data_IF_390436539255
#
_entry.id   IF_390436539255
#
_cell.length_a   1.000
_cell.length_b   1.000
_cell.length_c   1.000
_cell.angle_alpha   90.00
_cell.angle_beta   90.00
_cell.angle_gamma   90.00
#
_symmetry.space_group_name_H-M   'P 1'
#
loop_
_entity.id
_entity.type
_entity.pdbx_description
1 polymer ?
#
# COMPACT_ATOMS: atom_id res chain seq x y z
N UNK A 1 44.76 -6.02 -9.75
CA UNK A 1 44.73 -5.23 -9.03
C UNK A 1 42.90 -4.98 -8.68
N UNK A 2 42.25 -5.39 -7.54
CA UNK A 2 40.78 -4.95 -7.65
C UNK A 2 40.64 -3.49 -7.00
N UNK A 3 40.20 -2.40 -7.99
CA UNK A 3 39.66 -1.38 -7.33
C UNK A 3 38.48 -0.96 -7.25
N UNK A 4 37.55 0.23 -6.80
CA UNK A 4 36.58 0.49 -5.72
C UNK A 4 35.70 1.41 -7.68
N UNK A 5 34.13 1.92 -7.78
CA UNK A 5 33.60 2.28 -8.56
C UNK A 5 32.74 3.64 -8.27
N UNK A 6 32.17 4.52 -9.15
CA UNK A 6 31.13 5.26 -8.88
C UNK A 6 30.26 5.60 -9.91
N UNK A 7 28.98 5.89 -9.58
CA UNK A 7 28.06 5.81 -10.85
C UNK A 7 28.19 6.04 -12.29
N UNK A 8 29.22 6.54 -13.00
CA UNK A 8 29.26 7.30 -14.02
C UNK A 8 30.59 6.11 -14.25
N UNK A 9 31.02 5.40 -13.61
CA UNK A 9 31.68 4.10 -14.07
C UNK A 9 31.20 3.17 -15.01
N UNK A 10 29.63 2.84 -14.14
CA UNK A 10 29.12 1.70 -15.00
C UNK A 10 28.26 2.18 -16.21
N UNK A 11 27.63 3.33 -15.93
CA UNK A 11 27.10 4.79 -17.10
C UNK A 11 27.96 4.49 -18.53
N UNK A 12 29.22 4.51 -17.92
CA UNK A 12 30.17 4.27 -19.36
C UNK A 12 30.49 3.14 -19.93
N UNK A 13 30.30 2.03 -19.11
CA UNK A 13 30.48 0.85 -19.72
C UNK A 13 29.38 0.10 -20.48
N UNK A 14 28.11 0.64 -19.57
CA UNK A 14 26.53 0.18 -19.98
C UNK A 14 26.03 1.05 -21.46
N UNK A 15 26.41 1.70 -21.51
CA UNK A 15 26.90 3.26 -22.77
C UNK A 15 27.34 2.69 -24.07
N UNK A 16 28.85 2.04 -23.74
CA UNK A 16 29.55 1.46 -24.82
C UNK A 16 28.58 0.19 -25.32
N UNK A 17 28.28 -0.80 -24.26
CA UNK A 17 27.75 -2.24 -24.45
C UNK A 17 26.63 -1.92 -25.18
N UNK A 18 25.67 -0.92 -25.02
CA UNK A 18 24.44 -0.61 -25.41
C UNK A 18 24.32 -0.17 -27.08
N UNK A 19 25.37 0.68 -26.95
CA UNK A 19 25.79 1.29 -28.34
C UNK A 19 26.44 0.45 -29.39
N UNK A 20 27.12 -0.65 -28.63
CA UNK A 20 27.71 -1.45 -29.75
C UNK A 20 26.50 -2.53 -29.91
N UNK A 21 26.08 -3.12 -29.47
CA UNK A 21 24.25 -3.74 -29.97
C UNK A 21 23.44 -3.01 -30.52
N UNK A 22 23.42 -1.69 -30.28
CA UNK A 22 22.29 -1.02 -31.00
C UNK A 22 21.10 -0.95 -30.88
N UNK A 23 21.20 -0.56 -29.15
CA UNK A 23 19.99 -1.14 -28.46
C UNK A 23 19.42 0.11 -27.64
N UNK A 24 20.77 1.15 -27.75
CA UNK A 24 20.69 2.85 -27.38
C UNK A 24 20.83 4.09 -28.49
N UNK A 25 19.89 4.86 -29.32
CA UNK A 25 20.42 5.48 -29.83
C UNK A 25 21.83 5.99 -29.74
N UNK A 26 22.52 6.42 -31.12
CA UNK A 26 23.86 6.66 -30.72
C UNK A 26 24.06 7.99 -30.30
N UNK A 27 23.27 9.25 -29.69
CA UNK A 27 23.39 10.32 -29.34
C UNK A 27 22.99 10.66 -28.23
N UNK A 28 22.27 9.45 -27.61
CA UNK A 28 21.94 9.29 -26.12
C UNK A 28 23.04 8.47 -25.38
N UNK A 29 23.58 8.71 -24.20
CA UNK A 29 23.92 8.43 -23.06
C UNK A 29 23.51 7.15 -22.04
N UNK A 30 23.81 6.23 -21.13
CA UNK A 30 22.80 5.82 -20.03
C UNK A 30 23.16 6.55 -19.22
N UNK A 31 24.63 7.24 -19.28
CA UNK A 31 24.43 8.76 -18.26
C UNK A 31 23.53 10.16 -17.84
N UNK A 32 23.40 10.12 -19.32
CA UNK A 32 22.29 11.36 -19.61
C UNK A 32 20.53 10.52 -19.10
N UNK A 33 20.42 9.41 -19.41
CA UNK A 33 19.03 8.46 -19.01
C UNK A 33 19.43 9.04 -17.32
N UNK A 34 19.79 8.17 -16.64
CA UNK A 34 20.01 7.78 -15.31
C UNK A 34 20.06 8.91 -14.19
N UNK A 35 21.12 10.05 -15.08
CA UNK A 35 21.17 11.15 -14.01
C UNK A 35 20.10 11.92 -13.58
N UNK A 36 18.84 12.01 -14.31
CA UNK A 36 17.71 12.08 -14.17
C UNK A 36 16.75 11.48 -13.23
N UNK A 37 17.36 9.88 -12.81
CA UNK A 37 16.72 8.85 -12.04
C UNK A 37 17.38 9.10 -10.77
N UNK A 38 18.66 9.41 -11.04
CA UNK A 38 19.42 9.37 -9.35
C UNK A 38 19.82 10.69 -8.83
N UNK A 39 19.85 11.51 -9.47
CA UNK A 39 20.29 13.10 -9.01
C UNK A 39 19.15 13.62 -8.46
N UNK A 40 17.39 13.20 -8.18
CA UNK A 40 16.56 14.09 -7.76
C UNK A 40 15.56 13.18 -7.20
N UNK A 41 14.62 13.27 -6.34
CA UNK A 41 13.95 12.30 -5.48
C UNK A 41 12.88 12.45 -6.59
N UNK A 42 11.74 11.03 -6.21
CA UNK A 42 10.57 10.78 -6.73
C UNK A 42 10.56 10.55 -8.25
N UNK A 43 9.72 10.35 -8.96
CA UNK A 43 9.46 9.72 -10.57
C UNK A 43 8.21 9.89 -10.95
N UNK A 44 8.20 10.01 -12.36
CA UNK A 44 6.78 10.33 -12.63
C UNK A 44 5.71 9.39 -13.19
N UNK A 45 4.70 10.39 -13.20
CA UNK A 45 2.95 9.65 -14.16
C UNK A 45 3.14 10.48 -15.61
N UNK A 46 3.43 9.46 -16.00
CA UNK A 46 3.32 8.94 -18.11
C UNK A 46 1.65 9.61 -17.79
N UNK A 47 0.96 10.33 -18.55
CA UNK A 47 -0.53 10.33 -18.80
C UNK A 47 -0.65 10.54 -20.79
N UNK A 48 -1.35 9.59 -20.88
CA UNK A 48 -2.02 9.06 -22.23
C UNK A 48 -3.45 9.61 -22.57
N UNK A 49 -3.15 10.66 -23.39
CA UNK A 49 -4.51 11.22 -23.87
C UNK A 49 -4.78 11.13 -25.56
N UNK A 50 -6.31 10.30 -25.70
CA UNK A 50 -6.27 10.23 -26.98
C UNK A 50 -6.96 11.74 -27.58
N UNK A 51 -6.19 12.00 -28.82
CA UNK A 51 -6.44 13.43 -29.11
C UNK A 51 -7.59 12.87 -30.55
N UNK A 52 -7.25 11.72 -31.03
CA UNK A 52 -8.03 11.34 -32.16
C UNK A 52 -8.38 9.92 -32.08
N UNK A 53 -8.62 9.16 -33.12
CA UNK A 53 -9.47 7.51 -32.97
C UNK A 53 -8.08 6.65 -32.67
N UNK A 54 -6.98 7.58 -33.87
CA UNK A 54 -5.77 6.48 -33.63
C UNK A 54 -4.74 7.46 -33.26
N UNK A 55 -4.46 8.71 -32.42
CA UNK A 55 -3.59 9.51 -31.83
C UNK A 55 -3.59 9.81 -30.32
N UNK A 56 -2.72 9.84 -29.88
CA UNK A 56 -2.55 10.05 -28.42
C UNK A 56 -1.46 11.22 -28.11
N UNK A 57 -1.53 11.41 -27.12
CA UNK A 57 -0.45 12.80 -26.93
C UNK A 57 0.02 11.76 -25.25
N UNK A 58 1.34 11.99 -25.07
CA UNK A 58 1.83 11.29 -23.82
C UNK A 58 2.86 12.09 -23.27
N UNK A 59 2.24 12.79 -22.08
CA UNK A 59 2.76 13.19 -20.90
C UNK A 59 3.12 12.90 -19.90
N UNK A 60 4.27 13.95 -19.02
CA UNK A 60 5.08 13.06 -18.25
C UNK A 60 4.99 14.72 -16.86
N UNK A 61 4.39 14.47 -15.72
CA UNK A 61 4.85 14.68 -14.37
C UNK A 61 5.10 14.03 -13.52
N UNK A 62 6.18 15.31 -12.44
CA UNK A 62 6.58 14.23 -11.36
C UNK A 62 4.99 13.93 -10.23
N UNK A 63 5.06 12.54 -9.89
CA UNK A 63 3.83 11.62 -9.70
C UNK A 63 4.16 12.57 -7.27
N UNK A 64 2.87 13.30 -6.85
CA UNK A 64 2.74 13.56 -5.33
C UNK A 64 1.32 13.14 -5.26
N UNK A 65 1.54 12.32 -4.21
CA UNK A 65 -0.19 11.82 -3.06
C UNK A 65 -0.62 13.28 -3.02
N UNK A 66 0.03 14.08 -2.65
CA UNK A 66 -0.38 15.67 -2.15
C UNK A 66 -0.43 16.62 -3.00
N UNK A 67 -1.19 16.36 -4.32
CA UNK A 67 -1.51 17.28 -5.74
C UNK A 67 -2.58 17.75 -5.22
N UNK A 68 -2.59 18.64 -4.25
CA UNK A 68 -3.72 19.70 -3.45
C UNK A 68 -4.16 20.91 -4.26
N UNK A 69 -3.18 21.05 -5.72
CA UNK A 69 -3.74 22.08 -6.42
C UNK A 69 -5.38 21.64 -7.53
N UNK A 70 -5.08 20.41 -7.69
CA UNK A 70 -6.14 19.82 -7.96
C UNK A 70 -7.55 19.69 -7.27
N UNK A 71 -7.47 20.38 -5.86
CA UNK A 71 -8.46 20.36 -4.64
C UNK A 71 -8.95 21.75 -4.98
N UNK A 72 -10.07 22.41 -4.84
CA UNK A 72 -10.72 23.58 -4.94
C UNK A 72 -10.61 24.34 -3.89
N UNK A 73 -10.05 23.84 -2.94
CA UNK A 73 -10.42 23.74 -1.05
C UNK A 73 -9.29 24.11 -0.21
N UNK A 74 -8.09 24.09 -0.54
CA UNK A 74 -7.07 23.95 0.49
C UNK A 74 -6.35 25.50 0.38
N UNK A 75 -6.05 26.63 1.43
CA UNK A 75 -4.97 27.38 1.23
C UNK A 75 -3.97 26.59 1.33
N UNK A 76 -3.03 27.54 0.50
CA UNK A 76 -1.39 27.36 0.35
C UNK A 76 -0.96 26.78 1.98
N UNK A 77 -0.47 25.53 1.94
CA UNK A 77 0.60 25.49 3.37
C UNK A 77 1.72 26.34 3.74
N UNK A 78 1.79 27.43 4.44
CA UNK A 78 2.10 28.70 4.52
C UNK A 78 3.54 27.91 5.82
N UNK A 79 4.26 26.67 5.15
CA UNK A 79 5.67 26.72 5.94
C UNK A 79 6.95 26.72 4.82
N UNK A 80 7.13 27.78 4.95
CA UNK A 80 8.83 28.25 4.10
C UNK A 80 9.65 26.82 4.28
N UNK A 81 9.82 26.01 3.63
CA UNK A 81 11.07 25.30 3.77
C UNK A 81 12.19 26.16 3.71
N UNK A 82 12.93 26.58 4.27
CA UNK A 82 14.07 27.38 4.50
C UNK A 82 15.87 27.25 3.33
N UNK A 83 14.90 26.53 2.17
CA UNK A 83 15.95 26.84 0.94
C UNK A 83 14.76 26.08 0.00
N UNK A 84 14.94 26.60 -0.67
CA UNK A 84 14.12 26.12 -2.64
C UNK A 84 14.78 24.91 -2.89
N UNK A 85 14.38 23.81 -2.98
CA UNK A 85 14.87 22.42 -3.52
C UNK A 85 14.40 22.99 -4.49
N UNK A 86 15.97 22.60 -5.46
CA UNK A 86 16.21 22.80 -7.04
C UNK A 86 14.87 21.78 -7.60
N UNK A 87 14.57 22.81 -8.82
CA UNK A 87 13.36 22.32 -9.59
C UNK A 87 13.56 21.10 -10.09
N UNK A 88 12.41 20.40 -9.87
CA UNK A 88 12.30 19.05 -9.76
C UNK A 88 12.30 19.29 -11.70
N UNK A 89 12.88 18.24 -12.55
CA UNK A 89 13.97 18.03 -13.37
C UNK A 89 12.74 17.02 -14.20
N UNK A 90 12.17 16.90 -15.66
CA UNK A 90 11.76 15.33 -15.77
C UNK A 90 12.94 15.11 -16.19
N UNK A 91 11.70 13.37 -16.26
CA UNK A 91 12.74 12.75 -16.83
C UNK A 91 13.05 12.03 -18.08
N UNK A 92 14.13 11.14 -18.36
CA UNK A 92 14.41 10.12 -19.53
C UNK A 92 13.38 9.44 -19.15
N UNK A 93 12.37 8.70 -20.02
CA UNK A 93 11.35 7.64 -19.63
C UNK A 93 11.65 7.12 -20.64
N UNK A 94 11.65 5.81 -20.65
CA UNK A 94 11.44 4.61 -21.93
C UNK A 94 9.98 4.16 -21.90
N UNK A 95 9.30 4.70 -22.97
CA UNK A 95 7.52 4.24 -23.03
C UNK A 95 7.63 2.87 -24.24
N UNK A 96 7.05 1.80 -23.21
CA UNK A 96 6.90 0.55 -23.92
C UNK A 96 5.51 0.58 -24.09
N UNK A 97 4.48 0.05 -24.94
CA UNK A 97 3.43 0.03 -24.83
C UNK A 97 2.61 -0.96 -25.46
N UNK A 98 1.47 -1.67 -25.21
CA UNK A 98 0.92 -2.75 -26.26
C UNK A 98 -0.73 -2.88 -26.22
N UNK A 99 -1.54 -3.15 -27.03
CA UNK A 99 -2.85 -2.75 -27.18
C UNK A 99 -3.87 -3.98 -27.87
N UNK A 100 -4.90 -4.22 -26.52
CA UNK A 100 -6.20 -5.01 -27.64
C UNK A 100 -6.21 -5.07 -29.11
N UNK A 101 -5.73 -4.72 -29.40
CA UNK A 101 -6.27 -5.22 -31.23
C UNK A 101 -5.02 -6.02 -31.19
N UNK A 102 -3.67 -6.08 -30.83
CA UNK A 102 -2.70 -6.46 -30.74
C UNK A 102 -1.98 -6.73 -29.89
N UNK A 103 -2.31 -7.82 -28.76
CA UNK A 103 -1.53 -8.11 -27.01
C UNK A 103 -0.39 -8.89 -27.59
N UNK A 104 0.57 -8.05 -27.09
CA UNK A 104 2.19 -8.56 -27.05
C UNK A 104 2.37 -7.72 -25.64
N UNK A 105 3.11 -8.36 -24.47
CA UNK A 105 3.42 -8.52 -23.50
C UNK A 105 4.72 -9.37 -23.09
N UNK A 106 5.11 -9.76 -24.29
CA UNK A 106 6.90 -10.07 -24.59
C UNK A 106 7.89 -9.19 -24.87
N UNK A 107 7.13 -8.11 -25.68
CA UNK A 107 8.01 -7.22 -26.40
C UNK A 107 8.29 -6.08 -25.22
N UNK A 108 9.27 -5.80 -24.38
CA UNK A 108 9.59 -4.83 -23.34
C UNK A 108 10.67 -3.98 -24.24
N UNK A 109 10.65 -3.74 -25.77
CA UNK A 109 11.42 -2.91 -26.25
C UNK A 109 11.09 -2.03 -26.00
N UNK A 110 11.85 -0.61 -25.90
CA UNK A 110 11.55 0.92 -25.91
C UNK A 110 11.15 1.01 -27.29
N UNK A 111 9.90 1.86 -27.37
CA UNK A 111 9.01 2.28 -29.16
C UNK A 111 9.17 3.94 -28.74
N UNK A 112 9.78 4.39 -27.49
CA UNK A 112 9.91 5.87 -27.65
C UNK A 112 10.32 6.51 -26.16
N UNK A 113 11.95 7.16 -26.48
CA UNK A 113 12.40 7.54 -25.55
C UNK A 113 11.68 8.77 -25.18
N UNK A 114 10.57 9.48 -23.90
CA UNK A 114 10.85 11.01 -23.53
C UNK A 114 11.68 11.54 -22.98
N UNK A 115 12.33 12.79 -23.84
CA UNK A 115 13.47 13.66 -23.21
C UNK A 115 12.94 14.21 -21.88
N UNK A 116 13.98 14.61 -21.04
CA UNK A 116 13.94 15.52 -20.14
C UNK A 116 14.23 16.54 -20.49
N UNK A 117 14.07 17.43 -19.84
CA UNK A 117 14.19 19.43 -19.88
C UNK A 117 13.25 20.22 -18.75
N UNK A 118 13.39 21.26 -19.20
CA UNK A 118 12.49 22.05 -18.12
C UNK A 118 11.05 22.45 -18.76
N UNK A 119 10.65 22.13 -19.71
CA UNK A 119 9.60 21.90 -20.31
C UNK A 119 9.37 20.76 -21.25
N UNK A 120 8.76 19.23 -20.24
CA UNK A 120 8.46 18.41 -21.00
C UNK A 120 7.89 18.23 -22.28
N UNK A 121 8.73 18.18 -23.70
CA UNK A 121 7.89 18.06 -24.58
C UNK A 121 6.41 17.42 -24.23
N UNK A 122 5.45 17.70 -25.01
CA UNK A 122 4.52 16.44 -25.13
C UNK A 122 4.56 15.47 -26.66
N UNK A 123 4.48 14.27 -26.30
CA UNK A 123 4.71 13.64 -27.72
C UNK A 123 3.29 13.24 -28.19
N UNK A 124 3.61 12.69 -30.06
CA UNK A 124 2.29 12.27 -30.22
C UNK A 124 2.37 10.73 -30.79
N UNK A 125 1.81 9.99 -30.23
CA UNK A 125 2.01 8.42 -30.40
C UNK A 125 0.42 7.89 -31.46
N UNK A 126 1.28 6.79 -32.70
CA UNK A 126 0.17 6.57 -33.40
C UNK A 126 -0.39 4.97 -32.33
N UNK A 127 -1.61 5.05 -32.24
CA UNK A 127 -2.16 3.77 -31.59
C UNK A 127 -3.31 3.58 -32.14
N UNK A 128 -3.44 1.93 -31.92
CA UNK A 128 -4.62 1.40 -32.80
C UNK A 128 -6.15 2.37 -32.29
N UNK A 129 -7.26 1.94 -33.23
CA UNK A 129 -8.59 2.42 -32.59
C UNK A 129 -8.75 2.90 -31.88
N UNK A 130 -9.78 3.62 -31.10
CA UNK A 130 -10.17 4.22 -29.66
C UNK A 130 -10.83 3.25 -29.41
N UNK A 131 -11.88 2.18 -29.92
CA UNK A 131 -12.35 0.93 -29.39
C UNK A 131 -11.25 -0.16 -28.99
N UNK A 132 -10.39 0.12 -28.79
CA UNK A 132 -8.97 -1.13 -28.21
C UNK A 132 -8.49 0.11 -27.17
N UNK A 133 -8.66 -1.00 -25.93
CA UNK A 133 -7.53 -0.89 -25.08
C UNK A 133 -6.05 -0.37 -25.30
N UNK A 134 -4.95 0.66 -24.42
CA UNK A 134 -3.67 0.62 -24.87
C UNK A 134 -3.33 0.57 -23.21
N UNK A 135 -2.25 -0.25 -23.13
CA UNK A 135 -1.57 -0.34 -22.01
C UNK A 135 0.14 -0.20 -22.12
N UNK A 136 0.38 1.23 -21.29
CA UNK A 136 1.74 1.67 -21.58
C UNK A 136 2.57 1.16 -19.88
N UNK A 137 4.18 0.78 -20.32
CA UNK A 137 4.66 -0.03 -19.41
C UNK A 137 4.95 -0.91 -19.32
N UNK A 138 4.87 -1.86 -20.56
CA UNK A 138 4.69 -3.66 -20.79
C UNK A 138 5.58 -4.19 -19.41
N UNK A 139 4.82 -4.98 -18.76
CA UNK A 139 5.67 -5.67 -17.77
C UNK A 139 6.29 -4.94 -16.09
N UNK A 140 5.82 -3.45 -16.57
CA UNK A 140 6.24 -2.67 -15.28
C UNK A 140 7.91 -2.75 -15.57
N UNK A 141 8.28 -2.70 -16.70
CA UNK A 141 10.00 -2.80 -16.80
C UNK A 141 10.53 -1.26 -16.48
N UNK A 142 9.58 -0.83 -16.31
CA UNK A 142 10.26 0.98 -16.12
C UNK A 142 9.49 1.30 -14.90
N UNK A 143 10.73 2.68 -13.92
CA UNK A 143 9.54 3.09 -12.99
C UNK A 143 9.02 4.27 -12.83
N UNK A 144 7.51 3.84 -13.37
CA UNK A 144 7.18 5.37 -13.85
C UNK A 144 5.58 4.70 -13.70
N UNK A 145 4.60 5.41 -13.05
CA UNK A 145 2.89 4.91 -13.11
C UNK A 145 2.51 5.79 -14.44
N UNK A 146 1.40 5.04 -14.80
CA UNK A 146 0.63 5.70 -15.85
C UNK A 146 -0.82 5.91 -15.90
N UNK A 147 -1.39 7.11 -16.10
CA UNK A 147 -2.28 7.85 -16.94
C UNK A 147 -2.86 7.78 -17.87
N UNK A 148 -4.43 7.27 -18.13
CA UNK A 148 -5.23 7.59 -19.19
C UNK A 148 -6.45 8.35 -19.00
N UNK A 149 -6.79 9.20 -20.29
CA UNK A 149 -7.93 9.63 -20.00
C UNK A 149 -9.35 8.08 -19.98
N UNK A 150 -10.77 8.44 -19.43
CA UNK A 150 -11.57 7.90 -18.84
C UNK A 150 -11.73 6.78 -19.74
N UNK A 151 -12.12 7.12 -21.37
CA UNK A 151 -12.56 6.13 -22.01
C UNK A 151 -12.05 4.40 -22.19
N UNK A 152 -10.12 4.92 -22.20
CA UNK A 152 -9.03 3.92 -21.98
C UNK A 152 -9.17 3.02 -20.79
N UNK A 153 -9.82 3.79 -19.40
CA UNK A 153 -9.87 2.93 -18.17
C UNK A 153 -11.04 2.09 -18.02
N UNK A 154 -12.03 2.78 -19.09
CA UNK A 154 -13.27 1.94 -19.37
C UNK A 154 -13.05 0.32 -20.33
N UNK A 155 -12.27 0.75 -20.85
CA UNK A 155 -12.36 -0.40 -21.83
C UNK A 155 -10.72 -1.26 -21.13
N UNK A 156 -9.93 -1.13 -20.17
CA UNK A 156 -9.29 -1.63 -19.61
C UNK A 156 -10.47 -2.52 -18.45
N UNK A 157 -11.11 -1.58 -17.86
CA UNK A 157 -12.11 -2.22 -16.80
C UNK A 157 -13.20 -3.58 -17.04
N UNK A 158 -13.52 -3.26 -18.50
CA UNK A 158 -14.25 -4.23 -19.66
C UNK A 158 -13.19 -5.43 -20.11
N UNK A 159 -11.76 -4.86 -20.43
CA UNK A 159 -11.56 -6.37 -20.60
C UNK A 159 -11.23 -7.27 -19.33
N UNK A 160 -10.92 -6.70 -18.53
CA UNK A 160 -10.74 -7.78 -16.82
C UNK A 160 -11.78 -8.33 -17.13
N UNK A 161 -12.92 -7.56 -16.92
CA UNK A 161 -14.40 -8.58 -16.54
C UNK A 161 -14.52 -9.48 -17.73
N UNK A 162 -14.35 -9.28 -18.76
CA UNK A 162 -14.67 -10.03 -19.62
C UNK A 162 -13.77 -11.56 -19.94
N UNK A 163 -12.37 -10.69 -20.09
CA UNK A 163 -11.11 -11.74 -20.11
C UNK A 163 -10.36 -11.31 -19.76
N UNK A 164 -9.80 -11.20 -18.37
CA UNK A 164 -8.47 -10.85 -18.05
C UNK A 164 -7.04 -11.20 -18.48
N UNK A 165 -7.35 -12.93 -18.58
CA UNK A 165 -5.83 -13.43 -18.96
C UNK A 165 -5.33 -12.89 -19.91
N UNK A 166 -6.32 -12.12 -20.85
CA UNK A 166 -5.42 -11.26 -22.24
C UNK A 166 -4.30 -10.52 -21.63
N UNK A 167 -4.23 -9.98 -20.67
CA UNK A 167 -3.73 -8.86 -19.96
C UNK A 167 -2.37 -9.87 -19.10
N UNK A 168 -1.61 -9.72 -19.36
CA UNK A 168 -0.39 -10.29 -18.45
C UNK A 168 -0.14 -10.07 -16.96
N UNK A 169 -0.44 -10.95 -16.10
CA UNK A 169 -0.71 -10.69 -14.72
C UNK A 169 -0.15 -9.41 -14.25
N UNK A 170 1.28 -9.27 -14.25
CA UNK A 170 2.45 -8.10 -14.17
C UNK A 170 1.52 -6.70 -14.53
N UNK A 171 1.16 -6.87 -15.41
CA UNK A 171 0.65 -5.70 -15.81
C UNK A 171 -1.29 -5.15 -15.21
N UNK A 172 -1.36 -6.09 -15.04
CA UNK A 172 -2.83 -6.58 -14.02
C UNK A 172 -2.97 -5.70 -12.96
N UNK A 173 -1.59 -6.28 -12.09
CA UNK A 173 -1.27 -5.80 -10.56
C UNK A 173 -1.09 -4.46 -11.10
N UNK A 174 0.09 -3.94 -12.14
CA UNK A 174 -0.06 -2.47 -12.65
C UNK A 174 -0.66 -1.47 -12.41
N UNK A 175 -2.14 -2.13 -13.05
CA UNK A 175 -3.05 -1.29 -13.55
C UNK A 175 -3.82 -1.51 -11.86
N UNK A 176 -4.28 -1.86 -11.15
CA UNK A 176 -4.80 -2.11 -9.87
C UNK A 176 -3.63 -0.99 -9.16
N UNK A 177 -2.86 -0.88 -9.30
CA UNK A 177 -1.85 -0.61 -8.07
C UNK A 177 -1.71 1.49 -8.71
N UNK A 178 -1.65 1.30 -10.05
CA UNK A 178 -1.56 2.71 -10.04
C UNK A 178 -3.42 3.15 -10.59
N UNK A 179 -4.43 2.41 -10.22
CA UNK A 179 -5.48 3.24 -10.12
C UNK A 179 -5.61 3.75 -9.10
N UNK A 180 -5.45 2.73 -7.96
CA UNK A 180 -5.49 3.26 -6.44
C UNK A 180 -4.31 4.38 -6.29
N UNK A 181 -3.06 4.04 -6.50
CA UNK A 181 -2.29 5.90 -6.47
C UNK A 181 -2.70 6.89 -7.12
N UNK A 182 -3.76 7.00 -8.78
CA UNK A 182 -4.05 8.15 -8.88
C UNK A 182 -5.28 8.17 -8.41
N UNK A 183 -6.09 7.45 -7.61
CA UNK A 183 -7.08 7.80 -7.33
C UNK A 183 -6.64 8.32 -5.87
N UNK A 184 -5.95 8.11 -5.27
CA UNK A 184 -5.39 9.19 -4.09
C UNK A 184 -4.51 9.91 -4.07
N UNK A 185 -4.45 10.00 -5.32
CA UNK A 185 -3.72 11.63 -5.39
C UNK A 185 -4.31 12.52 -6.42
N UNK A 186 -5.60 12.58 -6.48
CA UNK A 186 -6.92 13.14 -6.86
C UNK A 186 -7.23 13.20 -8.86
N UNK A 187 -5.88 11.97 -9.13
CA UNK A 187 -6.09 11.79 -11.03
C UNK A 187 -7.13 10.86 -11.13
N UNK A 188 -7.62 10.28 -10.48
CA UNK A 188 -8.68 9.13 -10.74
C UNK A 188 -9.75 9.33 -10.04
N UNK A 189 -11.30 8.25 -10.35
CA UNK A 189 -12.31 8.79 -9.61
C UNK A 189 -12.18 7.12 -8.65
N UNK A 190 -12.42 7.37 -7.38
CA UNK A 190 -12.47 5.59 -6.80
C UNK A 190 -13.76 5.01 -7.14
N UNK A 191 -14.94 5.53 -7.98
CA UNK A 191 -15.86 5.00 -8.44
C UNK A 191 -15.50 3.85 -9.90
N UNK A 192 -14.03 4.67 -10.63
CA UNK A 192 -13.55 3.80 -11.77
C UNK A 192 -12.55 2.88 -10.92
N UNK A 193 -12.21 3.20 -9.91
CA UNK A 193 -11.28 2.19 -8.98
C UNK A 193 -12.03 0.37 -8.94
N UNK A 194 -13.19 1.34 -8.39
CA UNK A 194 -14.28 0.28 -7.71
C UNK A 194 -14.70 -0.99 -8.20
N UNK A 195 -15.16 0.14 -10.02
CA UNK A 195 -15.58 -0.96 -11.11
C UNK A 195 -14.34 -1.70 -11.82
N UNK A 196 -13.39 -1.29 -11.39
CA UNK A 196 -11.72 -1.94 -12.34
C UNK A 196 -11.57 -3.03 -11.34
N UNK A 197 -11.16 -2.81 -10.23
CA UNK A 197 -11.53 -3.68 -9.04
C UNK A 197 -12.26 -4.78 -9.23
N UNK A 198 -13.63 -4.68 -9.41
CA UNK A 198 -14.70 -6.20 -9.16
C UNK A 198 -14.26 -6.61 -10.20
N UNK A 199 -13.45 -7.08 -11.33
CA UNK A 199 -13.13 -8.67 -11.74
C UNK A 199 -12.25 -9.48 -10.82
N UNK A 200 -11.40 -9.06 -9.66
CA UNK A 200 -11.03 -9.22 -8.76
C UNK A 200 -11.78 -10.95 -8.60
N UNK A 201 -12.56 -10.95 -8.15
CA UNK A 201 -13.91 -12.10 -8.23
C UNK A 201 -13.58 -13.38 -8.92
N UNK A 202 -12.69 -13.20 -10.48
CA UNK A 202 -12.70 -14.17 -11.60
C UNK A 202 -10.70 -14.62 -11.08
N UNK A 203 -10.34 -13.63 -10.51
CA UNK A 203 -8.85 -13.50 -10.51
C UNK A 203 -8.21 -14.83 -9.49
N UNK A 204 -7.09 -15.32 -9.70
CA UNK A 204 -6.46 -16.42 -9.27
C UNK A 204 -4.77 -15.91 -9.56
N UNK A 205 -4.06 -15.56 -10.04
CA UNK A 205 -2.95 -15.09 -9.96
C UNK A 205 -2.51 -14.38 -8.47
N UNK A 206 -1.37 -14.75 -8.38
CA UNK A 206 -0.74 -14.06 -7.22
C UNK A 206 -0.65 -12.43 -6.96
N UNK A 207 0.24 -11.74 -8.39
CA UNK A 207 0.48 -10.27 -8.65
C UNK A 207 -0.52 -10.04 -8.66
N UNK A 208 -1.40 -10.15 -9.14
CA UNK A 208 -2.41 -9.12 -9.22
C UNK A 208 -3.06 -8.98 -7.53
N UNK A 209 -3.60 -9.94 -6.87
CA UNK A 209 -3.68 -9.86 -5.83
C UNK A 209 -2.97 -8.85 -4.28
N UNK A 210 -2.01 -9.65 -5.21
CA UNK A 210 -0.54 -8.79 -4.00
C UNK A 210 -0.44 -7.37 -4.09
N UNK A 211 -1.06 -7.03 -4.95
CA UNK A 211 -1.40 -5.05 -5.85
C UNK A 211 -2.61 -4.86 -4.83
N UNK A 212 -3.75 -5.75 -5.08
CA UNK A 212 -4.73 -5.33 -4.45
C UNK A 212 -4.55 -5.80 -2.62
N UNK A 213 -3.96 -6.28 -2.26
CA UNK A 213 -4.23 -6.17 -0.56
C UNK A 213 -3.21 -5.13 -0.29
N UNK A 214 -2.01 -4.17 -1.21
CA UNK A 214 -0.80 -3.57 -0.56
C UNK A 214 -1.61 -2.47 -0.91
N UNK A 215 -3.00 -1.90 -1.74
CA UNK A 215 -3.74 -1.15 -1.49
C UNK A 215 -4.83 -0.67 -1.18
N UNK A 216 -5.17 -2.11 -0.55
CA UNK A 216 -6.56 -1.57 0.26
C UNK A 216 -6.31 -1.71 1.56
N UNK A 217 -4.56 -1.89 2.13
CA UNK A 217 -4.47 -1.71 3.63
C UNK A 217 -4.47 0.16 4.04
N UNK A 218 -4.36 0.92 2.57
CA UNK A 218 -4.85 2.35 2.89
C UNK A 218 -5.92 2.59 3.14
N UNK A 219 -7.19 2.00 2.20
CA UNK A 219 -8.53 1.95 2.19
C UNK A 219 -8.99 1.69 3.53
N UNK A 220 -8.40 0.11 4.26
CA UNK A 220 -8.76 -0.30 5.06
C UNK A 220 -8.56 0.86 6.44
N UNK A 221 -7.39 1.41 6.26
CA UNK A 221 -6.82 2.64 7.43
C UNK A 221 -7.54 3.70 7.74
N UNK A 222 -8.22 3.95 6.35
CA UNK A 222 -9.56 5.29 5.94
C UNK A 222 -10.57 4.70 7.45
N UNK A 223 -11.19 4.01 6.84
CA UNK A 223 -12.45 3.23 6.65
C UNK A 223 -12.93 2.21 7.64
N UNK A 224 -11.79 1.57 8.48
CA UNK A 224 -11.73 0.61 9.70
C UNK A 224 -12.68 1.31 10.93
N UNK A 225 -12.57 2.89 11.37
CA UNK A 225 -13.77 3.08 12.45
C UNK A 225 -14.56 4.18 11.40
N UNK A 226 -14.72 4.33 10.14
CA UNK A 226 -15.96 4.82 9.99
C UNK A 226 -17.48 3.82 9.35
N UNK A 227 -18.30 4.65 10.11
CA UNK A 227 -19.81 3.57 9.82
C UNK A 227 -20.15 3.41 8.51
N UNK A 228 -19.24 3.57 7.52
CA UNK A 228 -19.69 2.68 6.08
C UNK A 228 -19.00 1.67 5.78
N UNK A 229 -17.93 1.73 6.76
CA UNK A 229 -16.90 0.16 7.05
C UNK A 229 -17.42 -0.92 6.79
N UNK A 230 -19.12 -1.61 7.40
CA UNK A 230 -19.62 -2.61 7.04
C UNK A 230 -19.88 -2.79 5.34
N UNK A 231 -20.24 -1.94 4.48
CA UNK A 231 -20.49 -2.10 3.40
C UNK A 231 -18.94 -2.51 2.84
N UNK A 232 -18.46 -1.35 2.72
CA UNK A 232 -17.23 -1.69 2.12
C UNK A 232 -16.01 -3.29 2.50
N UNK A 233 -16.39 -3.39 4.00
CA UNK A 233 -16.27 -4.51 4.12
C UNK A 233 -16.63 -5.81 3.42
N UNK A 234 -18.05 -5.88 3.30
CA UNK A 234 -18.65 -6.94 2.70
C UNK A 234 -18.59 -7.03 1.04
N UNK A 235 -18.47 -6.38 0.22
CA UNK A 235 -17.97 -5.83 -0.63
C UNK A 235 -16.26 -6.63 -1.05
N UNK A 236 -15.45 -6.31 0.08
CA UNK A 236 -13.94 -6.89 -0.27
C UNK A 236 -14.22 -8.15 -0.28
N UNK A 237 -15.00 -8.47 0.79
CA UNK A 237 -15.12 -10.56 1.12
C UNK A 237 -15.88 -10.83 0.28
N UNK A 238 -16.74 -9.75 -0.92
CA UNK A 238 -17.72 -10.78 -1.94
C UNK A 238 -16.10 -10.83 -2.83
N UNK A 239 -15.33 -10.21 -3.38
CA UNK A 239 -14.11 -10.57 -3.89
C UNK A 239 -13.16 -11.24 -3.52
N UNK A 240 -12.82 -11.76 -2.47
CA UNK A 240 -11.92 -12.38 -1.71
C UNK A 240 -12.56 -14.14 -1.98
N UNK A 241 -13.98 -13.83 -1.68
CA UNK A 241 -14.86 -15.21 -1.54
C UNK A 241 -14.45 -16.06 -2.31
N UNK A 242 -14.55 -15.77 -3.89
CA UNK A 242 -14.07 -16.82 -4.64
C UNK A 242 -12.87 -17.48 -4.69
N UNK A 243 -11.97 -16.35 -4.57
CA UNK A 243 -10.44 -16.69 -4.20
C UNK A 243 -10.60 -18.02 -3.20
N UNK A 244 -10.82 -17.48 -1.95
CA UNK A 244 -10.80 -18.33 -0.75
C UNK A 244 -11.55 -19.83 -0.63
N UNK A 245 -12.35 -19.90 -1.90
CA UNK A 245 -13.21 -21.46 -2.32
C UNK A 245 -11.78 -22.05 -3.35
N UNK A 246 -11.67 -21.01 -3.83
CA UNK A 246 -10.21 -22.10 -4.89
C UNK A 246 -9.46 -22.49 -4.12
N UNK A 247 -8.65 -21.60 -3.30
CA UNK A 247 -6.85 -21.85 -2.83
C UNK A 247 -7.35 -22.54 -1.51
N UNK A 248 -8.36 -22.73 -0.97
CA UNK A 248 -8.80 -23.69 0.33
C UNK A 248 -7.59 -22.99 1.37
N UNK A 249 -8.03 -23.56 2.69
CA UNK A 249 -7.19 -23.13 3.73
C UNK A 249 -5.80 -23.95 4.18
N UNK A 250 -5.90 -25.36 3.44
CA UNK A 250 -4.75 -26.07 3.93
C UNK A 250 -3.92 -25.88 3.19
N UNK A 251 -2.08 -26.20 3.18
CA UNK A 251 -0.82 -26.12 2.16
C UNK A 251 -1.17 -27.49 1.40
N UNK A 252 -1.00 -27.58 0.48
CA UNK A 252 -0.98 -28.86 -0.77
C UNK A 252 0.63 -29.18 -0.62
N UNK A 253 1.06 -30.26 -1.00
CA UNK A 253 2.46 -30.61 -1.37
C UNK A 253 2.77 -30.08 -2.59
N UNK A 254 2.01 -30.06 -3.05
CA UNK A 254 1.63 -29.36 -4.90
C UNK A 254 1.68 -27.86 -4.84
N UNK A 255 1.58 -26.98 -3.89
CA UNK A 255 1.53 -25.82 -4.19
C UNK A 255 2.81 -25.37 -4.62
N UNK A 256 2.45 -24.30 -5.17
CA UNK A 256 3.41 -23.50 -5.86
C UNK A 256 4.01 -22.37 -4.72
N UNK A 257 4.73 -21.67 -4.91
CA UNK A 257 5.23 -20.60 -3.73
C UNK A 257 4.36 -19.68 -3.98
N UNK A 258 4.06 -19.23 -5.33
CA UNK A 258 2.69 -18.03 -5.30
C UNK A 258 1.63 -18.66 -4.51
N UNK A 259 0.80 -19.83 -4.75
CA UNK A 259 -0.18 -20.49 -3.91
C UNK A 259 0.17 -19.72 -2.54
N UNK A 260 1.37 -20.11 -2.14
CA UNK A 260 1.50 -20.37 -0.81
C UNK A 260 1.32 -18.64 -0.01
N UNK A 261 2.21 -17.86 -1.14
CA UNK A 261 2.14 -16.65 -0.57
C UNK A 261 0.71 -16.22 -0.33
N UNK A 262 -0.11 -16.33 -1.81
CA UNK A 262 -1.23 -15.92 -1.98
C UNK A 262 -2.51 -16.31 -0.63
N UNK A 263 -2.27 -17.76 -0.26
CA UNK A 263 -3.05 -18.11 0.75
C UNK A 263 -2.92 -17.37 2.05
N UNK A 264 -1.39 -17.35 2.29
CA UNK A 264 -1.09 -16.20 2.99
C UNK A 264 -1.65 -15.04 3.56
N UNK A 265 -2.10 -14.45 2.44
CA UNK A 265 -2.40 -12.89 2.52
C UNK A 265 -3.98 -13.27 2.35
N UNK A 266 -4.31 -14.04 1.47
CA UNK A 266 -6.04 -14.21 1.32
C UNK A 266 -6.76 -14.68 2.88
N UNK A 267 -5.82 -15.75 3.48
CA UNK A 267 -6.41 -15.82 4.84
C UNK A 267 -6.28 -14.53 6.12
N UNK A 268 -4.92 -13.72 5.86
CA UNK A 268 -5.22 -12.59 6.70
C UNK A 268 -6.20 -11.72 6.44
N UNK A 269 -6.70 -11.44 4.97
CA UNK A 269 -7.51 -10.65 4.61
C UNK A 269 -9.12 -11.23 4.99
N UNK A 270 -9.08 -12.38 4.69
CA UNK A 270 -10.22 -13.03 5.14
C UNK A 270 -10.86 -13.04 6.49
N UNK A 271 -9.90 -13.68 7.59
CA UNK A 271 -10.52 -13.48 8.55
C UNK A 271 -10.59 -12.07 9.20
N UNK A 272 -9.34 -11.26 9.21
CA UNK A 272 -9.45 -9.74 9.41
C UNK A 272 -10.75 -9.10 9.38
N UNK A 273 -11.34 -9.20 7.73
CA UNK A 273 -13.00 -9.02 7.22
C UNK A 273 -14.01 -9.61 7.97
N UNK A 274 -13.45 -10.67 8.94
CA UNK A 274 -14.80 -10.86 9.20
C UNK A 274 -15.01 -12.49 8.52
N UNK A 275 -14.55 -12.89 7.85
CA UNK A 275 -15.21 -14.79 7.01
C UNK A 275 -15.23 -15.47 8.29
N UNK A 276 -16.67 -15.56 8.36
CA UNK A 276 -16.73 -16.77 9.67
C UNK A 276 -16.32 -18.09 9.74
N UNK A 277 -16.00 -18.23 8.45
CA UNK A 277 -15.58 -20.03 8.14
C UNK A 277 -13.75 -19.37 8.75
N UNK A 278 -12.98 -18.54 8.24
CA UNK A 278 -11.89 -18.24 8.49
C UNK A 278 -11.57 -18.12 9.83
N UNK A 279 -12.63 -17.73 11.18
CA UNK A 279 -12.50 -17.21 12.28
C UNK A 279 -12.44 -18.16 12.94
N UNK A 280 -13.32 -19.05 12.29
CA UNK A 280 -14.17 -20.38 13.24
C UNK A 280 -12.88 -21.41 13.24
N UNK A 281 -12.90 -21.79 11.65
CA UNK A 281 -10.72 -22.25 11.63
C UNK A 281 -10.00 -21.88 12.20
N UNK A 282 -9.71 -20.47 12.27
CA UNK A 282 -8.67 -20.04 13.08
C UNK A 282 -8.31 -20.62 14.40
N UNK A 283 -9.56 -20.26 15.05
CA UNK A 283 -9.65 -20.95 16.46
C UNK A 283 -9.29 -22.04 17.13
N UNK A 284 -10.46 -22.84 16.29
CA UNK A 284 -10.14 -24.36 16.16
C UNK A 284 -8.69 -24.68 16.25
N UNK A 285 -7.82 -24.70 14.73
CA UNK A 285 -6.63 -25.13 14.64
C UNK A 285 -5.61 -24.75 16.00
N UNK A 286 -6.01 -23.51 16.43
CA UNK A 286 -5.52 -22.90 17.60
C UNK A 286 -5.50 -23.46 18.79
N UNK A 287 -6.85 -23.84 19.20
CA UNK A 287 -7.18 -25.22 20.89
C UNK A 287 -6.80 -26.10 20.29
N UNK A 288 -6.50 -26.73 19.32
CA UNK A 288 -5.83 -28.06 18.79
C UNK A 288 -4.36 -28.18 19.25
N UNK A 289 -3.71 -26.83 19.09
CA UNK A 289 -2.20 -26.67 18.70
C UNK A 289 -2.24 -26.37 20.41
N UNK A 290 -2.83 -25.60 21.32
CA UNK A 290 -2.46 -25.48 22.69
C UNK A 290 -3.20 -27.38 23.67
N UNK A 291 -3.61 -27.68 23.24
CA UNK A 291 -3.71 -28.84 23.12
C UNK A 291 -2.11 -29.87 23.12
N UNK A 292 -1.80 -30.02 21.91
CA UNK A 292 -0.71 -30.57 22.15
C UNK A 292 0.53 -29.74 21.14
N UNK A 293 1.25 -28.65 22.02
CA UNK A 293 2.17 -27.98 21.76
C UNK A 293 3.38 -28.52 20.42
N UNK A 294 3.82 -29.18 20.76
CA UNK A 294 4.69 -30.54 20.35
C UNK A 294 4.54 -31.15 19.18
N UNK A 295 3.67 -31.93 19.15
CA UNK A 295 2.92 -32.66 18.41
C UNK A 295 2.06 -32.62 17.25
N UNK A 296 1.24 -31.16 16.95
CA UNK A 296 0.68 -30.67 16.04
C UNK A 296 0.93 -29.81 15.21
N UNK A 297 0.86 -30.68 14.25
CA UNK A 297 1.63 -29.80 12.94
C UNK A 297 0.40 -29.20 12.02
N UNK A 298 -0.49 -29.10 12.40
CA UNK A 298 -1.84 -28.31 11.22
C UNK A 298 -2.14 -27.26 10.92
N UNK A 299 -1.27 -26.32 12.01
CA UNK A 299 -0.68 -24.85 11.47
C UNK A 299 0.81 -24.64 10.98
N UNK A 300 0.72 -24.34 9.77
CA UNK A 300 1.96 -24.53 8.81
C UNK A 300 2.90 -22.76 9.50
N UNK A 301 3.71 -22.70 9.00
CA UNK A 301 4.64 -21.42 9.19
C UNK A 301 3.75 -20.30 8.41
N UNK A 302 3.61 -20.54 7.23
CA UNK A 302 3.01 -19.88 6.30
C UNK A 302 1.71 -18.68 6.69
N UNK A 303 1.29 -19.88 7.67
CA UNK A 303 -0.47 -19.00 7.74
C UNK A 303 -0.80 -19.01 9.44
N UNK A 304 0.62 -18.79 10.35
CA UNK A 304 0.71 -19.07 11.60
C UNK A 304 0.46 -17.24 12.01
N UNK A 305 0.73 -16.49 10.87
CA UNK A 305 0.41 -14.92 11.50
C UNK A 305 -0.94 -14.87 11.27
N UNK A 306 -1.46 -15.51 9.93
CA UNK A 306 -3.14 -15.44 10.05
C UNK A 306 -3.82 -15.79 11.15
N UNK A 307 -3.75 -17.29 11.28
CA UNK A 307 -4.84 -18.36 12.00
C UNK A 307 -4.17 -17.64 14.01
N UNK A 308 -3.10 -17.32 14.15
CA UNK A 308 -2.62 -16.61 15.39
C UNK A 308 -2.79 -15.78 15.82
N UNK A 309 -2.57 -14.67 14.89
CA UNK A 309 -3.39 -12.93 14.97
C UNK A 309 -5.38 -13.52 15.11
N UNK A 310 -5.63 -14.30 14.36
CA UNK A 310 -7.12 -14.70 14.52
C UNK A 310 -7.75 -15.22 15.26
N UNK A 311 -6.98 -16.33 15.86
CA UNK A 311 -7.05 -16.42 17.36
C UNK A 311 -7.19 -16.20 18.55
N UNK A 312 -6.14 -15.15 18.55
CA UNK A 312 -6.07 -13.96 19.34
C UNK A 312 -6.98 -12.84 19.52
N UNK A 313 -7.27 -12.49 18.18
CA UNK A 313 -8.96 -11.88 18.13
C UNK A 313 -9.86 -12.23 18.22
N UNK A 314 -9.86 -13.41 18.35
CA UNK A 314 -11.35 -14.24 18.89
C UNK A 314 -11.58 -14.87 19.84
N UNK A 315 -10.42 -15.25 20.09
CA UNK A 315 -9.98 -15.98 21.84
C UNK A 315 -9.87 -14.95 23.01
N UNK A 316 -10.08 -15.26 24.06
CA UNK A 316 -9.82 -14.83 25.10
C UNK A 316 -8.12 -14.69 26.07
N UNK A 317 -7.76 -14.61 27.40
CA UNK A 317 -6.53 -14.82 27.87
C UNK A 317 -6.00 -15.67 27.88
N UNK A 318 -6.82 -17.12 27.55
CA UNK A 318 -6.59 -19.11 27.74
C UNK A 318 -5.35 -18.81 26.03
N UNK A 319 -5.84 -18.27 25.27
CA UNK A 319 -5.39 -18.43 24.14
C UNK A 319 -4.03 -17.28 24.00
N UNK A 320 -3.78 -16.06 24.53
CA UNK A 320 -3.35 -15.21 24.28
C UNK A 320 -2.16 -15.64 25.57
N UNK A 321 -2.49 -16.08 27.04
CA UNK A 321 -1.07 -16.55 27.78
C UNK A 321 -0.96 -18.28 27.10
N UNK A 322 -1.12 -18.56 26.38
CA UNK A 322 -0.27 -19.66 25.78
C UNK A 322 0.74 -19.02 24.29
N UNK A 323 -0.21 -17.89 23.98
CA UNK A 323 0.89 -17.28 22.37
C UNK A 323 2.19 -16.12 23.40
N UNK A 324 1.99 -15.93 24.62
CA UNK A 324 3.13 -15.29 25.19
C UNK A 324 4.01 -16.20 25.72
N UNK A 325 4.40 -17.45 25.94
CA UNK A 325 4.90 -18.68 26.08
C UNK A 325 5.31 -19.21 24.84
N UNK A 326 5.06 -18.46 23.82
CA UNK A 326 5.54 -19.48 22.03
C UNK A 326 6.17 -18.10 21.83
N UNK A 327 7.45 -18.12 20.82
CA UNK A 327 8.68 -17.16 20.53
C UNK A 327 7.92 -17.14 18.81
N UNK A 328 7.45 -17.87 18.54
CA UNK A 328 6.74 -17.82 17.13
C UNK A 328 5.38 -16.84 16.92
N UNK A 329 4.85 -16.31 18.33
CA UNK A 329 3.61 -16.16 18.20
C UNK A 329 3.49 -14.51 18.78
N UNK A 330 4.72 -14.21 19.54
CA UNK A 330 4.99 -12.85 19.37
C UNK A 330 4.47 -11.50 18.43
N UNK A 331 4.30 -11.84 17.58
CA UNK A 331 3.99 -11.14 16.14
C UNK A 331 2.12 -10.67 16.60
N UNK A 332 1.52 -11.77 16.68
CA UNK A 332 -0.03 -11.55 17.07
C UNK A 332 -0.47 -10.79 18.55
N UNK A 333 0.38 -11.30 19.65
CA UNK A 333 -0.05 -10.77 20.56
C UNK A 333 -0.61 -9.57 20.85
N UNK A 334 -0.68 -8.38 20.05
CA UNK A 334 -1.24 -6.95 19.64
C UNK A 334 -2.74 -7.30 19.26
N UNK A 335 -3.01 -8.44 18.55
CA UNK A 335 -4.33 -8.84 18.22
C UNK A 335 -5.49 -8.92 18.85
N UNK A 336 -5.40 -9.53 20.23
CA UNK A 336 -6.18 -9.72 21.29
C UNK A 336 -7.54 -8.06 21.34
N UNK A 337 -8.61 -8.76 21.44
CA UNK A 337 -9.74 -7.46 21.58
C UNK A 337 -9.63 -7.25 23.22
N UNK A 338 -9.20 -7.50 24.43
CA UNK A 338 -8.89 -7.58 25.43
C UNK A 338 -8.48 -6.85 25.95
N UNK A 339 -9.10 -5.22 26.12
CA UNK A 339 -8.39 -4.11 26.51
C UNK A 339 -7.24 -4.27 27.23
N UNK A 340 -7.74 -4.88 28.53
CA UNK A 340 -6.84 -5.02 29.64
C UNK A 340 -5.73 -5.53 29.52
N UNK A 341 -5.70 -6.58 28.69
CA UNK A 341 -4.89 -7.40 28.11
C UNK A 341 -3.48 -6.64 27.02
N UNK A 342 -4.13 -5.90 26.42
CA UNK A 342 -3.37 -4.90 25.24
C UNK A 342 -3.00 -3.32 26.23
N UNK A 343 -3.37 -3.05 27.06
CA UNK A 343 -2.95 -1.83 28.14
C UNK A 343 -1.93 -3.21 29.24
N UNK A 344 -1.87 -3.94 29.72
CA UNK A 344 -0.67 -4.50 30.64
C UNK A 344 0.66 -4.90 29.36
N UNK A 345 0.04 -5.40 28.12
CA UNK A 345 1.11 -5.17 27.21
C UNK A 345 1.64 -4.37 26.66
N UNK A 346 1.40 -3.17 26.49
CA UNK A 346 2.07 -1.67 26.34
C UNK A 346 2.58 -1.96 27.65
N UNK A 347 2.48 -1.77 28.89
CA UNK A 347 2.95 -1.02 29.76
C UNK A 347 4.35 -2.12 29.95
N UNK A 348 4.23 -3.34 30.50
CA UNK A 348 5.46 -4.74 30.32
C UNK A 348 6.38 -4.25 28.57
N UNK A 349 6.07 -3.36 27.92
CA UNK A 349 6.99 -3.12 26.35
C UNK A 349 8.33 -2.03 27.55
N UNK A 350 7.12 -1.34 28.12
CA UNK A 350 8.65 -0.11 28.48
C UNK A 350 8.67 0.04 30.22
N UNK A 351 8.70 -1.70 30.66
CA UNK A 351 9.27 -2.08 32.04
C UNK A 351 10.49 -3.01 32.09
N UNK A 352 11.36 -2.50 32.43
CA UNK A 352 12.61 -3.27 32.53
C UNK A 352 11.98 -4.86 33.28
N UNK A 353 11.41 -4.72 34.22
CA UNK A 353 10.89 -6.42 34.86
C UNK A 353 9.97 -6.95 34.28
N UNK A 354 8.92 -6.47 33.24
CA UNK A 354 8.33 -7.43 32.51
C UNK A 354 8.15 -8.50 31.55
N UNK A 355 9.84 -8.90 31.40
CA UNK A 355 10.45 -10.02 30.71
C UNK A 355 10.61 -9.62 29.15
N UNK A 356 9.47 -8.58 28.61
CA UNK A 356 10.23 -8.04 27.24
C UNK A 356 11.75 -6.86 27.68
N UNK A 357 12.22 -7.33 26.54
CA UNK A 357 13.87 -6.98 26.28
C UNK A 357 13.80 -5.69 26.03
N UNK A 358 14.22 -4.63 26.33
CA UNK A 358 14.15 -3.17 25.64
C UNK A 358 13.96 -3.08 24.24
N UNK A 359 15.14 -3.66 23.75
CA UNK A 359 15.02 -3.57 22.10
C UNK A 359 13.54 -4.02 21.51
N UNK A 360 12.97 -4.66 22.11
CA UNK A 360 11.30 -4.98 21.69
C UNK A 360 10.79 -4.04 22.10
N UNK A 361 10.81 -2.87 22.63
CA UNK A 361 9.52 -2.23 23.38
C UNK A 361 8.99 -1.58 21.82
N UNK A 362 9.71 -0.76 21.12
CA UNK A 362 8.82 -0.43 19.77
C UNK A 362 8.19 -1.26 19.18
N UNK A 363 8.92 -2.64 19.26
CA UNK A 363 8.00 -3.50 17.95
C UNK A 363 6.85 -3.80 19.05
N UNK A 364 6.85 -3.73 20.41
CA UNK A 364 5.69 -4.35 21.20
C UNK A 364 4.57 -3.02 21.16
N UNK A 365 5.14 -2.08 21.00
CA UNK A 365 3.75 -1.05 21.07
C UNK A 365 3.23 -1.13 19.49
N UNK A 366 4.12 -1.26 18.49
CA UNK A 366 3.56 -1.52 16.96
C UNK A 366 2.30 -2.56 17.02
N UNK A 367 2.68 -3.68 17.32
CA UNK A 367 1.73 -4.73 17.64
C UNK A 367 0.70 -4.29 17.93
N UNK A 368 0.31 -3.76 19.07
CA UNK A 368 -1.08 -2.92 19.54
C UNK A 368 -1.55 -1.68 18.75
N UNK A 369 -0.40 -0.78 18.21
CA UNK A 369 -0.81 0.51 17.62
C UNK A 369 -1.40 0.14 15.64
N UNK A 370 -0.71 -1.05 15.13
CA UNK A 370 -1.35 -1.65 13.84
C UNK A 370 -2.83 -2.02 13.81
N UNK A 371 -3.33 -2.21 15.31
CA UNK A 371 -4.98 -2.77 15.12
C UNK A 371 -5.51 -1.64 15.49
N UNK A 372 -7.08 -2.47 14.63
CA UNK A 372 -8.41 -1.18 14.82
C UNK A 372 -8.30 -0.57 16.50
N UNK A 373 -8.50 -1.40 17.33
CA UNK A 373 -8.94 -1.70 18.75
C UNK A 373 -7.74 -1.00 19.14
N UNK A 374 -6.42 -1.73 18.90
CA UNK A 374 -5.14 -1.28 19.95
C UNK A 374 -4.41 0.47 19.59
N UNK A 375 -5.14 0.77 18.40
CA UNK A 375 -4.77 2.14 17.83
C UNK A 375 -4.94 2.86 18.61
N UNK A 376 -6.28 3.04 19.16
CA UNK A 376 -6.78 4.15 20.07
C UNK A 376 -6.02 4.38 21.40
N UNK A 377 -5.89 2.91 22.15
CA UNK A 377 -5.00 3.00 23.20
C UNK A 377 -3.74 3.18 23.01
N UNK A 378 -3.34 2.63 22.25
CA UNK A 378 -1.81 2.92 22.02
C UNK A 378 -1.28 4.48 21.63
N UNK A 379 -2.47 5.39 21.03
CA UNK A 379 -2.10 6.50 21.04
C UNK A 379 -2.26 7.42 22.51
N UNK A 380 -3.69 6.88 23.39
CA UNK A 380 -4.16 7.07 24.33
C UNK A 380 -3.03 7.11 25.98
N UNK A 381 -1.67 6.12 25.40
CA UNK A 381 -0.88 5.86 26.33
C UNK A 381 0.52 6.30 26.19
N UNK A 382 0.49 6.80 24.54
CA UNK A 382 1.67 7.47 23.95
C UNK A 382 1.60 8.69 24.96
N UNK A 383 0.39 9.37 24.50
CA UNK A 383 -0.01 10.80 25.10
C UNK A 383 0.68 11.25 26.14
N UNK A 384 0.05 9.75 27.12
CA UNK A 384 -0.13 10.14 28.97
C UNK A 384 1.23 9.78 29.37
N UNK A 385 2.32 8.93 28.91
CA UNK A 385 3.65 7.99 29.14
C UNK A 385 4.62 8.91 28.30
N UNK A 386 4.76 9.68 27.44
CA UNK A 386 5.23 10.15 26.31
C UNK A 386 6.98 10.50 26.88
N UNK A 387 6.75 11.27 28.20
CA UNK A 387 8.57 10.98 28.92
C UNK A 387 9.15 9.52 29.19
N UNK A 388 8.06 9.20 30.15
CA UNK A 388 8.99 7.37 30.14
C UNK A 388 9.25 6.76 29.18
N UNK A 389 8.48 6.85 28.29
CA UNK A 389 8.58 6.27 26.40
C UNK A 389 10.39 6.52 26.27
N UNK A 390 10.24 7.97 26.66
CA UNK A 390 11.28 9.05 25.82
C UNK A 390 12.71 8.23 26.80
N UNK A 391 12.68 7.99 27.75
CA UNK A 391 13.18 7.72 28.98
C UNK A 391 13.80 6.33 28.55
N UNK A 392 12.53 5.42 28.97
CA UNK A 392 12.91 4.16 28.68
C UNK A 392 13.71 3.66 27.49
N UNK A 393 13.03 4.38 26.39
CA UNK A 393 14.16 4.31 24.62
C UNK A 393 15.63 4.80 24.71
N UNK A 394 15.61 5.59 25.05
CA UNK A 394 17.00 6.61 25.24
C UNK A 394 17.05 6.95 23.95
N UNK A 395 18.49 6.79 23.60
CA UNK A 395 18.66 7.69 21.95
C UNK A 395 18.33 6.54 20.95
N UNK A 396 17.75 6.01 20.95
CA UNK A 396 17.72 4.33 19.95
C UNK A 396 16.98 5.30 18.59
N UNK A 397 17.81 5.58 17.65
CA UNK A 397 17.78 6.67 16.97
C UNK A 397 16.21 5.94 15.98
N UNK A 398 15.83 5.24 15.63
CA UNK A 398 14.77 4.63 14.73
C UNK A 398 13.56 4.44 15.63
N UNK A 399 13.16 4.54 16.78
CA UNK A 399 12.62 3.45 17.49
C UNK A 399 11.16 4.67 18.05
N UNK A 400 11.89 5.94 18.35
CA UNK A 400 10.66 6.91 18.52
C UNK A 400 9.62 7.19 17.24
N UNK A 401 10.67 7.65 16.12
CA UNK A 401 9.76 7.68 14.75
C UNK A 401 9.19 6.99 14.48
N UNK A 402 9.23 5.51 14.47
CA UNK A 402 8.07 4.68 14.07
C UNK A 402 7.31 4.27 14.70
N UNK A 403 7.54 4.73 15.75
CA UNK A 403 6.03 4.15 16.74
C UNK A 403 5.31 5.58 16.85
N UNK A 404 5.59 6.80 16.49
CA UNK A 404 4.87 8.14 16.09
C UNK A 404 4.37 7.37 14.39
N UNK A 405 4.91 7.10 13.19
CA UNK A 405 4.42 6.51 12.59
C UNK A 405 3.55 5.29 12.23
N UNK A 406 3.77 4.66 13.18
CA UNK A 406 2.41 3.49 13.63
C UNK A 406 0.95 3.46 14.31
N UNK A 407 1.58 4.62 14.98
CA UNK A 407 0.62 5.33 16.00
C UNK A 407 -0.89 5.99 15.01
N UNK A 408 -0.41 6.97 14.03
CA UNK A 408 -0.99 8.20 13.75
C UNK A 408 -0.95 7.81 11.93
N UNK A 409 -1.09 6.14 11.78
CA UNK A 409 -0.97 5.78 10.38
C UNK A 409 -2.80 5.93 9.99
N UNK A 410 -3.01 5.93 10.97
CA UNK A 410 -4.92 5.55 10.62
C UNK A 410 -5.84 6.96 10.84
N UNK A 411 -5.02 7.97 11.21
CA UNK A 411 -5.82 8.96 11.20
C UNK A 411 -5.84 9.81 10.07
N UNK A 412 -6.84 10.22 10.56
CA UNK A 412 -7.79 11.06 9.03
C UNK A 412 -9.33 12.05 9.10
N UNK A 413 -9.12 12.42 10.80
CA UNK A 413 -10.29 13.42 11.44
C UNK A 413 -9.74 14.57 11.80
N UNK A 414 -10.28 15.90 11.65
CA UNK A 414 -10.36 17.18 11.99
C UNK A 414 -9.66 17.12 13.52
N UNK A 415 -10.49 16.31 14.64
CA UNK A 415 -9.61 16.19 15.52
C UNK A 415 -8.64 14.92 16.12
N UNK A 416 -8.58 14.42 15.24
CA UNK A 416 -6.91 13.80 15.88
C UNK A 416 -5.15 14.09 14.83
N UNK A 417 -5.97 15.38 13.89
CA UNK A 417 -4.99 16.46 13.48
C UNK A 417 -4.49 17.48 14.67
N UNK A 418 -5.70 17.59 15.26
CA UNK A 418 -5.75 19.05 16.40
C UNK A 418 -4.95 18.30 17.12
N UNK A 419 -5.16 16.81 17.90
CA UNK A 419 -4.34 16.11 18.69
C UNK A 419 -3.00 16.11 18.51
N UNK A 420 -2.95 15.64 17.80
CA UNK A 420 -1.37 15.73 17.26
C UNK A 420 -0.72 17.08 16.76
N UNK A 421 -1.25 17.89 16.61
CA UNK A 421 -0.58 19.35 16.84
C UNK A 421 -0.33 19.94 18.07
N UNK A 422 -1.33 19.03 18.72
CA UNK A 422 -1.27 19.75 20.70
C UNK A 422 -0.07 18.82 21.21
N UNK A 423 -0.15 17.93 20.69
CA UNK A 423 1.04 16.55 21.23
C UNK A 423 1.81 17.29 20.90
N UNK A 424 2.68 17.64 19.00
CA UNK A 424 4.12 18.16 18.91
C UNK A 424 4.19 19.72 19.54
N UNK A 425 3.04 20.12 20.07
CA UNK A 425 3.47 21.60 20.89
C UNK A 425 3.96 21.53 21.91
N UNK A 426 2.95 20.06 23.20
CA UNK A 426 3.51 20.01 24.26
C UNK A 426 4.74 19.18 24.60
N UNK A 427 5.51 18.36 23.71
CA UNK A 427 6.62 17.83 23.93
C UNK A 427 7.70 17.93 23.18
N UNK A 428 7.55 19.51 22.58
CA UNK A 428 8.57 19.96 21.00
C UNK A 428 10.04 19.99 21.50
N UNK A 429 10.57 20.49 22.59
CA UNK A 429 11.63 20.45 23.60
C UNK A 429 12.33 18.89 23.75
N UNK A 430 11.45 17.65 23.77
CA UNK A 430 11.34 16.48 23.84
C UNK A 430 11.03 15.20 23.10
N UNK A 431 10.99 15.94 22.04
CA UNK A 431 10.74 14.83 20.48
C UNK A 431 11.68 13.97 20.26
N UNK A 432 13.06 14.76 20.38
CA UNK A 432 14.20 13.91 19.99
C UNK A 432 14.46 13.85 18.07
N UNK A 433 14.41 12.33 18.11
CA UNK A 433 14.66 12.15 16.94
C UNK A 433 13.06 11.81 16.31
N UNK A 434 12.12 11.62 17.03
CA UNK A 434 10.74 11.73 16.35
C UNK A 434 10.56 13.02 15.70
N UNK A 435 11.30 14.16 16.20
CA UNK A 435 10.96 15.67 15.72
C UNK A 435 10.53 15.57 14.24
N UNK A 436 10.92 14.84 13.24
CA UNK A 436 10.48 15.18 11.60
C UNK A 436 9.44 14.13 11.74
N UNK A 437 9.28 12.94 12.42
CA UNK A 437 8.11 11.96 12.26
C UNK A 437 6.68 12.66 12.28
N UNK A 438 6.91 13.39 13.95
CA UNK A 438 5.69 14.18 14.34
C UNK A 438 5.34 15.35 12.95
N UNK A 439 6.11 15.70 12.02
CA UNK A 439 6.20 16.83 11.53
C UNK A 439 5.30 16.11 10.71
N UNK A 440 5.88 15.23 9.94
CA UNK A 440 5.60 14.34 8.67
C UNK A 440 3.94 13.21 8.94
N UNK A 441 3.76 13.01 10.29
CA UNK A 441 2.49 12.58 11.01
C UNK A 441 1.20 13.55 10.87
N UNK A 442 1.70 14.74 11.11
CA UNK A 442 0.56 16.27 10.65
C UNK A 442 0.44 16.57 9.30
N UNK A 443 1.29 16.42 8.52
CA UNK A 443 1.24 16.55 6.77
C UNK A 443 0.58 15.00 6.58
N UNK A 444 0.80 14.33 7.00
CA UNK A 444 -0.18 12.36 6.16
C UNK A 444 -1.68 13.05 6.68
N UNK A 445 -1.69 12.82 8.08
CA UNK A 445 -2.90 13.57 9.06
C UNK A 445 -3.63 14.23 7.93
N UNK A 446 -3.30 15.51 7.69
CA UNK A 446 -3.93 16.60 6.90
C UNK A 446 -4.18 15.93 5.87
N UNK A 447 -3.32 15.28 4.69
CA UNK A 447 -3.61 14.89 3.69
C UNK A 447 -5.02 13.71 3.66
N UNK A 448 -4.79 12.81 5.02
CA UNK A 448 -5.56 11.60 4.95
C UNK A 448 -7.24 12.74 5.35
N UNK A 449 -7.19 13.70 6.15
CA UNK A 449 -8.88 14.06 6.40
C UNK A 449 -9.35 14.99 5.22
N UNK A 450 -8.16 15.50 4.11
CA UNK A 450 -8.64 15.99 3.00
C UNK A 450 -9.08 14.87 1.92
N UNK A 451 -8.35 13.70 1.76
CA UNK A 451 -8.57 12.44 1.04
C UNK A 451 -10.51 11.94 1.50
N UNK A 452 -10.42 12.14 3.20
CA UNK A 452 -12.11 11.51 3.43
C UNK A 452 -12.78 12.60 2.78
N UNK A 453 -12.46 13.86 3.21
CA UNK A 453 -13.91 15.07 2.75
C UNK A 453 -14.14 14.39 1.35
N UNK A 454 -12.82 14.02 0.17
CA UNK A 454 -13.51 14.42 -1.08
C UNK A 454 -13.53 12.98 -1.61
N UNK A 455 -12.98 11.72 -1.01
CA UNK A 455 -13.49 10.23 -1.86
C UNK A 455 -14.34 9.70 -0.63
N UNK A 456 -14.86 9.66 0.17
CA UNK A 456 -15.73 8.70 1.03
C UNK A 456 -16.93 8.69 0.50
N UNK A 457 -17.75 10.07 -0.03
CA UNK A 457 -19.05 9.90 -0.15
C UNK A 457 -19.23 8.86 -1.44
N UNK A 458 -17.92 9.42 -2.55
CA UNK A 458 -17.84 8.58 -4.20
C UNK A 458 -18.02 7.04 -3.69
N UNK A 459 -17.01 6.91 -2.34
CA UNK A 459 -17.03 5.26 -2.32
C UNK A 459 -18.52 4.56 -1.54
N UNK A 460 -18.72 5.40 -0.74
CA UNK A 460 -20.11 5.23 0.21
C UNK A 460 -21.36 4.73 -1.31
N UNK A 461 -21.37 6.10 -1.82
CA UNK A 461 -22.60 6.00 -2.75
C UNK A 461 -22.31 4.82 -3.99
N UNK A 462 -21.11 4.84 -4.70
CA UNK A 462 -20.51 3.57 -5.51
C UNK A 462 -21.32 2.18 -4.90
N UNK A 463 -20.86 1.94 -3.46
CA UNK A 463 -21.45 0.84 -2.59
C UNK A 463 -22.66 0.22 -2.53
N UNK A 464 -23.30 1.26 -2.06
CA UNK A 464 -24.99 1.58 -2.14
C UNK A 464 -25.33 1.11 -3.23
N UNK A 465 -25.14 1.89 -4.06
CA UNK A 465 -25.80 1.21 -5.93
C UNK A 465 -25.01 -0.29 -6.19
N UNK A 466 -24.12 -0.94 -5.70
CA UNK A 466 -24.14 -2.09 -5.81
C UNK A 466 -24.64 -3.04 -4.77
N UNK A 467 -25.51 -2.71 -4.01
CA UNK A 467 -26.13 -3.28 -3.54
C UNK A 467 -25.47 -3.71 -1.95
N UNK A 468 -24.06 -3.48 -1.67
CA UNK A 468 -23.59 -2.84 -0.20
C UNK A 468 -24.09 -1.67 0.43
N UNK A 469 -24.88 -2.14 1.47
CA UNK A 469 -24.91 -1.03 2.68
C UNK A 469 -25.19 -1.55 3.98
N UNK A 470 -24.98 -0.12 4.97
CA UNK A 470 -25.08 -0.29 6.22
C UNK A 470 -26.45 -0.39 6.26
N UNK A 471 -26.95 -1.31 6.63
CA UNK A 471 -28.20 -1.30 7.71
C UNK A 471 -28.68 -0.49 8.59
N UNK A 472 -28.56 0.73 8.70
CA UNK A 472 -29.25 1.54 10.10
C UNK A 472 -30.62 2.65 9.38
N UNK A 473 -30.76 2.29 8.21
CA UNK A 473 -32.34 2.97 7.83
C UNK A 473 -32.94 2.27 8.25
N UNK A 474 -33.88 1.52 9.34
CA UNK A 474 -34.76 1.20 9.29
C UNK A 474 -35.17 0.57 11.19
N UNK A 475 -35.29 2.15 11.70
CA UNK A 475 -36.23 2.08 12.87
C UNK A 475 -37.07 3.00 12.82
#
# INVERSE_FOLDING_TARGET
MFKNAEQDDLWHYLTEAAHMAGTLPANLTVKTIMDTWTLQMGFPVVTVTRISNTTATVTQEYFKLDDTTLCPTTPPSSTPSTSPAPPIKSWYVPLTYTSGDQPDFNDTRVKLWMAAGEDPPTYEVTLPNSSHWVIFNVLQSAYYRVNYDEANWKLLARQLKENHHVIHAINRAQIIDDAFNLARAGRLSYEMVLDLISYLSQEKEYVPWSATFSNLQYIYSMFHRDPAYGALKDYILSLIQPLYDHIGTEELSSDSLQNQQLRSDMLTWACRLGNVHCRNMSLSLYRQWMADPAGFKGISPNIMEAVGCTALEVGGEAEWSFAWKQPQMKDALGCTRELWILMRYLDGGFNASSGIRRQDAAITFRRVAMRATGAVLAWDYMRANWERIVEYIGTTFFALPRMVEDVTRSFNTRQQLQELQEFQKQHNSRLLTATTAVQQAVEATTINVVWMNNNRRFIVDWLARHGYTSELNTL
#
